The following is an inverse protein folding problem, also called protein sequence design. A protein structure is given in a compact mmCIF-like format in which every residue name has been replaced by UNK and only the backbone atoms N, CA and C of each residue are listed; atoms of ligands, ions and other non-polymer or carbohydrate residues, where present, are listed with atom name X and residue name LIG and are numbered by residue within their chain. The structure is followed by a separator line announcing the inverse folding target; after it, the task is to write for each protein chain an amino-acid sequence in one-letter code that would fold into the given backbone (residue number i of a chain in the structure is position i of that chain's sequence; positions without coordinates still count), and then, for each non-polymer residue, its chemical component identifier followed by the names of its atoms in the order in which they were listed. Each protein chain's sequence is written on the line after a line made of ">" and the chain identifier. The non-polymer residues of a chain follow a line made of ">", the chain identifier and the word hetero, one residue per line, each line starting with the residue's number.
data_IF_916057310598
#
_entry.id   IF_916057310598
#
_cell.length_a   1.000
_cell.length_b   1.000
_cell.length_c   1.000
_cell.angle_alpha   90.00
_cell.angle_beta   90.00
_cell.angle_gamma   90.00
#
_symmetry.space_group_name_H-M   'P 1'
#
loop_
_entity.id
_entity.type
_entity.pdbx_description
1 polymer ?
#
# COMPACT_ATOMS: atom_id res chain seq x y z
N UNK A 1 9.03 16.43 -14.75
CA UNK A 1 8.80 15.94 -13.24
C UNK A 1 9.94 14.70 -13.28
N UNK A 2 10.47 15.03 -12.00
CA UNK A 2 12.01 13.66 -11.90
C UNK A 2 10.97 11.94 -12.40
N UNK A 3 11.75 11.50 -12.88
CA UNK A 3 11.58 10.24 -13.19
C UNK A 3 12.02 9.22 -11.90
N UNK A 4 11.09 8.70 -11.68
CA UNK A 4 11.72 7.20 -10.82
C UNK A 4 12.45 6.45 -11.10
N UNK A 5 13.79 6.70 -10.95
CA UNK A 5 14.76 5.41 -10.87
C UNK A 5 14.44 3.99 -9.96
N UNK A 6 14.66 2.63 -10.26
CA UNK A 6 14.53 1.87 -9.84
C UNK A 6 15.97 0.95 -9.86
N UNK A 7 16.15 0.07 -8.47
CA UNK A 7 17.26 -1.40 -8.67
C UNK A 7 16.47 -2.50 -9.66
N UNK A 8 17.38 -2.90 -10.39
CA UNK A 8 16.28 -4.91 -10.89
C UNK A 8 15.98 -5.57 -10.22
N UNK A 9 16.38 -5.64 -8.83
CA UNK A 9 16.01 -6.32 -7.77
C UNK A 9 15.77 -5.66 -6.82
N UNK A 10 15.20 -6.29 -5.48
CA UNK A 10 14.94 -6.00 -3.62
C UNK A 10 16.17 -6.20 -3.11
N UNK A 11 16.56 -5.26 -2.24
CA UNK A 11 17.52 -5.47 -1.50
C UNK A 11 17.92 -6.34 -0.48
N UNK A 12 18.77 -6.81 0.17
CA UNK A 12 18.96 -8.10 1.04
C UNK A 12 17.95 -7.93 2.35
N UNK A 13 18.07 -6.63 2.97
CA UNK A 13 17.17 -5.86 3.98
C UNK A 13 15.64 -5.94 3.70
N UNK A 14 15.10 -6.16 2.14
CA UNK A 14 14.05 -6.46 1.96
C UNK A 14 12.94 -7.23 2.29
N UNK A 15 14.07 -8.75 1.99
CA UNK A 15 13.40 -10.17 2.33
C UNK A 15 13.23 -10.09 4.07
N UNK A 16 13.97 -9.96 5.29
CA UNK A 16 13.80 -10.39 6.25
C UNK A 16 12.48 -9.21 6.56
N UNK A 17 11.73 -7.84 5.64
CA UNK A 17 10.76 -7.27 5.95
C UNK A 17 9.65 -8.21 5.73
N UNK A 18 9.57 -8.68 4.43
CA UNK A 18 9.00 -9.34 3.70
C UNK A 18 8.10 -10.84 4.85
N UNK A 19 9.44 -11.36 5.29
CA UNK A 19 9.22 -12.16 6.01
C UNK A 19 8.61 -12.21 7.21
N UNK A 20 8.50 -10.82 7.96
CA UNK A 20 8.46 -10.36 9.33
C UNK A 20 6.24 -10.06 9.04
N UNK A 21 6.24 -9.62 7.71
CA UNK A 21 5.15 -9.33 7.15
C UNK A 21 4.02 -10.65 7.34
N UNK A 22 4.48 -11.21 6.02
CA UNK A 22 3.90 -13.07 5.93
C UNK A 22 3.70 -13.81 7.45
N UNK A 23 4.48 -13.60 8.56
CA UNK A 23 4.79 -13.60 9.79
C UNK A 23 3.30 -13.56 10.59
N UNK A 24 2.31 -12.46 9.93
CA UNK A 24 0.99 -11.92 10.62
C UNK A 24 0.15 -13.05 10.00
N UNK A 25 0.44 -12.93 8.68
CA UNK A 25 -0.64 -14.09 8.08
C UNK A 25 -0.31 -15.47 7.88
N UNK A 26 0.57 -16.42 7.97
CA UNK A 26 0.91 -17.33 7.71
C UNK A 26 1.90 -17.65 9.62
N UNK A 27 0.84 -18.83 9.83
CA UNK A 27 1.07 -19.34 11.27
C UNK A 27 2.45 -20.13 11.05
N UNK A 28 2.35 -21.08 10.06
CA UNK A 28 3.43 -22.07 9.74
C UNK A 28 4.97 -21.23 9.99
N UNK A 29 5.89 -21.93 10.68
CA UNK A 29 6.97 -21.13 10.50
C UNK A 29 8.07 -21.91 8.91
N UNK A 30 7.64 -22.83 8.77
CA UNK A 30 7.96 -23.54 6.94
C UNK A 30 7.48 -22.79 6.55
N UNK A 31 6.20 -22.78 6.23
CA UNK A 31 5.80 -22.25 5.02
C UNK A 31 6.29 -20.43 4.75
N UNK A 32 6.30 -20.00 6.10
CA UNK A 32 7.09 -18.43 5.83
C UNK A 32 8.69 -18.47 5.37
N UNK A 33 9.40 -19.70 5.80
CA UNK A 33 10.86 -19.35 5.25
C UNK A 33 10.26 -20.03 3.98
N UNK A 34 9.97 -20.93 2.63
CA UNK A 34 9.65 -21.11 2.27
C UNK A 34 8.92 -20.07 1.03
N UNK A 35 7.70 -19.40 1.64
CA UNK A 35 7.45 -18.46 0.83
C UNK A 35 8.54 -16.90 0.32
N UNK A 36 9.05 -16.67 1.80
CA UNK A 36 10.38 -15.94 1.65
C UNK A 36 11.74 -16.50 0.61
N UNK A 37 11.76 -17.67 0.45
CA UNK A 37 12.96 -18.45 -0.45
C UNK A 37 12.15 -18.08 -2.02
N UNK A 38 10.68 -18.42 -2.38
CA UNK A 38 10.17 -18.24 -3.29
C UNK A 38 10.28 -16.74 -3.52
N UNK A 39 10.14 -15.40 -2.88
CA UNK A 39 10.50 -14.48 -3.09
C UNK A 39 11.66 -13.85 -4.22
N UNK A 40 12.70 -14.61 -3.46
CA UNK A 40 14.05 -14.16 -3.60
C UNK A 40 14.16 -15.20 -5.10
N UNK A 41 13.27 -15.90 -5.36
CA UNK A 41 13.62 -16.70 -6.42
C UNK A 41 13.26 -16.07 -7.91
N UNK A 42 11.84 -15.42 -7.49
CA UNK A 42 10.94 -15.31 -8.65
C UNK A 42 11.09 -14.23 -9.74
N UNK A 43 10.91 -13.90 -10.39
CA UNK A 43 11.69 -13.27 -11.57
C UNK A 43 10.94 -11.68 -11.43
N UNK A 44 11.63 -11.24 -11.89
CA UNK A 44 11.44 -9.94 -12.22
C UNK A 44 9.88 -9.19 -12.67
N UNK A 45 9.02 -8.51 -12.31
CA UNK A 45 8.27 -8.34 -13.59
C UNK A 45 7.41 -6.58 -13.04
N UNK A 46 7.05 -5.85 -14.06
CA UNK A 46 6.63 -4.73 -13.97
C UNK A 46 5.07 -4.47 -13.49
N UNK A 47 4.79 -3.45 -13.01
CA UNK A 47 3.29 -2.76 -12.99
C UNK A 47 3.02 -1.78 -12.15
N UNK A 48 2.12 -0.89 -12.83
CA UNK A 48 1.94 0.47 -12.41
C UNK A 48 1.49 0.74 -10.85
N UNK A 49 1.88 1.92 -10.59
CA UNK A 49 1.70 2.27 -9.10
C UNK A 49 0.29 2.30 -8.80
N UNK A 50 -0.70 3.05 -9.95
CA UNK A 50 -1.78 2.65 -9.91
C UNK A 50 -2.61 1.22 -9.53
N UNK A 51 -2.03 1.02 -10.32
CA UNK A 51 -2.65 -1.10 -10.66
C UNK A 51 -2.16 -1.40 -9.35
N UNK A 52 -1.37 -1.13 -8.58
CA UNK A 52 -0.41 -2.55 -7.07
C UNK A 52 -1.32 -1.35 -6.05
N UNK A 53 -1.70 -0.55 -5.85
CA UNK A 53 -2.71 0.38 -5.09
C UNK A 53 -3.86 -0.39 -5.26
N UNK A 54 -4.54 -0.31 -6.63
CA UNK A 54 -5.69 -0.90 -6.38
C UNK A 54 -6.14 -1.97 -6.69
N UNK A 55 -5.00 -3.12 -6.86
CA UNK A 55 -5.16 -5.04 -6.27
C UNK A 55 -4.92 -5.03 -5.01
N UNK A 56 -4.25 -3.87 -4.17
CA UNK A 56 -4.04 -4.31 -3.08
C UNK A 56 -4.91 -3.73 -2.11
N UNK A 57 -6.01 -3.06 -2.78
CA UNK A 57 -6.95 -2.30 -1.69
C UNK A 57 -6.32 -1.35 -0.76
N UNK A 58 -5.41 -1.20 -0.66
CA UNK A 58 -4.38 -0.18 0.13
C UNK A 58 -4.89 1.12 0.04
N UNK A 59 -4.67 1.95 1.14
CA UNK A 59 -4.61 3.67 0.66
C UNK A 59 -3.75 3.83 0.30
N UNK A 60 -3.61 5.36 -0.39
CA UNK A 60 -2.79 6.02 -0.68
C UNK A 60 -2.23 6.76 0.53
N UNK A 61 -1.58 6.49 0.84
CA UNK A 61 -0.45 7.61 2.27
C UNK A 61 0.11 9.06 2.28
N UNK A 62 -0.59 9.96 2.65
CA UNK A 62 -0.34 10.77 2.73
C UNK A 62 1.45 10.89 2.22
N UNK A 63 1.43 12.16 1.50
CA UNK A 63 3.17 12.77 1.34
C UNK A 63 3.79 13.05 2.17
N UNK A 64 2.88 13.37 3.54
CA UNK A 64 3.94 13.87 4.83
C UNK A 64 4.21 12.47 5.49
N UNK A 65 3.35 11.44 5.31
CA UNK A 65 3.89 9.91 5.88
C UNK A 65 5.32 10.28 6.30
N UNK A 66 5.87 9.98 7.45
CA UNK A 66 7.43 10.03 7.17
C UNK A 66 8.25 9.53 6.08
N UNK A 67 7.91 7.99 6.18
CA UNK A 67 8.75 7.39 5.06
C UNK A 67 8.66 7.51 3.75
N UNK A 68 7.11 7.73 2.95
CA UNK A 68 7.01 8.03 1.58
C UNK A 68 7.66 9.35 2.20
N UNK A 69 7.62 10.16 2.39
CA UNK A 69 8.39 11.63 2.50
C UNK A 69 10.14 11.52 2.19
N UNK A 70 10.31 10.14 2.77
CA UNK A 70 11.90 9.86 2.68
C UNK A 70 12.53 9.08 1.40
N UNK A 71 10.95 8.48 0.69
CA UNK A 71 11.70 7.88 -0.65
C UNK A 71 11.10 8.95 -1.50
N UNK A 72 10.48 10.09 -1.55
CA UNK A 72 9.85 11.15 -1.83
C UNK A 72 11.42 11.96 -2.56
N UNK A 73 12.00 11.97 -1.07
CA UNK A 73 13.11 12.78 -1.08
C UNK A 73 14.37 12.07 -2.09
N UNK A 74 14.76 10.92 -1.66
CA UNK A 74 15.82 9.86 -2.65
C UNK A 74 15.22 9.91 -4.18
N UNK A 75 13.71 10.16 -4.28
CA UNK A 75 13.52 10.34 -5.76
C UNK A 75 14.01 11.90 -6.50
N UNK A 76 13.49 12.79 -5.55
CA UNK A 76 14.22 13.84 -5.75
C UNK A 76 15.83 14.04 -5.87
N UNK A 77 16.44 13.28 -4.89
CA UNK A 77 17.70 12.88 -5.28
C UNK A 77 18.49 12.19 -6.54
N UNK A 78 17.80 12.00 -6.75
CA UNK A 78 17.81 10.34 -8.01
C UNK A 78 18.60 9.29 -7.77
N UNK A 79 18.37 9.32 -6.47
CA UNK A 79 18.75 7.73 -5.84
C UNK A 79 17.76 6.67 -6.19
N UNK A 80 18.00 5.29 -6.68
CA UNK A 80 17.20 4.30 -7.20
C UNK A 80 16.67 3.87 -5.60
N UNK A 81 15.01 3.82 -5.84
CA UNK A 81 14.61 2.68 -4.89
C UNK A 81 14.89 0.95 -5.40
N UNK A 82 14.57 0.69 -4.06
CA UNK A 82 14.72 -1.11 -4.26
C UNK A 82 13.50 -1.40 -5.12
N UNK A 83 13.49 -2.82 -5.71
CA UNK A 83 11.90 -3.71 -6.43
C UNK A 83 11.21 -4.00 -5.18
N UNK A 84 9.76 -4.28 -5.64
CA UNK A 84 8.94 -4.61 -4.69
C UNK A 84 8.52 -5.93 -4.50
N UNK A 85 8.18 -6.11 -3.12
CA UNK A 85 8.09 -7.63 -2.96
C UNK A 85 6.29 -7.86 -3.07
N UNK A 86 6.01 -9.02 -3.55
CA UNK A 86 4.08 -9.40 -3.26
C UNK A 86 3.72 -10.73 -3.63
N UNK A 87 2.64 -11.19 -2.83
CA UNK A 87 2.11 -12.21 -2.82
C UNK A 87 1.26 -11.66 -3.67
N UNK A 88 0.37 -12.88 -4.80
CA UNK A 88 -0.54 -12.61 -5.80
C UNK A 88 -2.22 -12.87 -4.94
N UNK A 89 -3.22 -11.97 -5.08
CA UNK A 89 -4.37 -12.15 -4.32
C UNK A 89 -5.34 -13.29 -5.34
N UNK A 90 -6.43 -13.20 -4.59
CA UNK A 90 -6.88 -14.47 -5.55
C UNK A 90 -8.38 -14.22 -5.57
N UNK A 91 -9.19 -13.63 -6.37
CA UNK A 91 -10.01 -12.72 -6.86
C UNK A 91 -11.45 -13.39 -6.51
N UNK A 92 -11.21 -14.87 -6.47
CA UNK A 92 -12.59 -15.34 -6.69
C UNK A 92 -13.17 -16.03 -5.05
N UNK A 93 -11.97 -15.99 -4.12
CA UNK A 93 -11.97 -16.32 -2.58
C UNK A 93 -11.86 -14.86 -1.58
N UNK A 94 -12.16 -13.76 -2.63
CA UNK A 94 -11.69 -12.16 -2.11
C UNK A 94 -10.41 -11.73 -1.81
N UNK A 95 -9.41 -12.54 -1.84
CA UNK A 95 -8.37 -11.85 -1.06
C UNK A 95 -7.76 -10.75 -2.28
N UNK A 96 -7.12 -9.71 -1.53
CA UNK A 96 -6.62 -8.68 -2.34
C UNK A 96 -4.97 -9.03 -2.63
N UNK A 97 -4.51 -8.45 -3.23
CA UNK A 97 -2.92 -8.70 -3.59
C UNK A 97 -2.28 -8.35 -2.09
N UNK A 98 -1.00 -8.71 -1.63
CA UNK A 98 -0.13 -8.45 -1.03
C UNK A 98 0.48 -7.50 -1.22
N UNK A 99 1.20 -7.13 -0.58
CA UNK A 99 2.84 -6.19 -0.31
C UNK A 99 3.63 -6.19 0.32
N UNK A 100 4.20 -7.34 0.39
CA UNK A 100 4.58 -7.94 1.06
C UNK A 100 6.31 -6.86 1.91
N UNK A 101 6.32 -6.42 1.27
CA UNK A 101 7.62 -4.86 1.15
C UNK A 101 7.51 -4.41 0.01
N UNK A 102 8.04 -3.13 0.28
CA UNK A 102 7.68 -1.68 -0.41
C UNK A 102 6.48 -0.80 -0.16
N UNK A 103 5.49 -0.66 0.50
CA UNK A 103 4.52 -0.31 0.04
C UNK A 103 4.46 1.47 0.19
N UNK A 104 5.64 2.16 0.77
CA UNK A 104 5.35 3.17 0.83
C UNK A 104 6.64 3.58 -0.83
N UNK A 105 7.20 3.26 -1.25
CA UNK A 105 7.88 3.27 -2.29
C UNK A 105 6.71 3.33 -3.80
N UNK A 106 5.86 2.39 -3.30
CA UNK A 106 4.63 2.21 -4.24
C UNK A 106 3.73 3.68 -4.03
N UNK A 107 3.74 4.22 -2.55
CA UNK A 107 2.86 5.58 -2.83
C UNK A 107 3.72 6.72 -2.82
N UNK A 108 4.68 6.89 -2.64
CA UNK A 108 5.93 8.17 -3.46
C UNK A 108 5.70 7.65 -5.14
N UNK A 109 6.07 6.49 -5.05
CA UNK A 109 5.95 6.36 -7.01
C UNK A 109 4.77 7.15 -7.36
N UNK A 110 3.31 6.76 -6.88
CA UNK A 110 2.21 7.30 -7.09
C UNK A 110 1.81 8.86 -7.49
N UNK A 111 2.69 9.38 -6.36
CA UNK A 111 2.89 11.06 -6.38
C UNK A 111 3.72 11.57 -7.29
N UNK A 112 4.61 10.57 -7.94
CA UNK A 112 5.37 11.63 -9.19
C UNK A 112 4.57 10.84 -10.46
N UNK A 113 4.10 9.72 -10.50
CA UNK A 113 3.35 9.22 -11.48
C UNK A 113 2.88 7.92 -11.35
N UNK A 114 1.45 8.18 -10.89
CA UNK A 114 0.67 7.23 -11.10
C UNK A 114 0.77 5.94 -12.49
N UNK A 115 1.25 6.34 -13.69
CA UNK A 115 1.79 5.12 -14.12
C UNK A 115 2.81 5.16 -14.55
N UNK A 116 3.90 5.28 -13.16
CA UNK A 116 5.20 4.72 -13.19
C UNK A 116 5.29 3.03 -13.21
N UNK A 117 6.24 2.49 -13.86
CA UNK A 117 7.09 1.26 -13.89
C UNK A 117 7.03 0.89 -12.69
N UNK A 118 7.27 -0.19 -11.55
CA UNK A 118 7.48 -0.75 -10.36
C UNK A 118 8.02 -2.18 -10.69
N UNK A 119 9.31 -2.26 -10.59
CA UNK A 119 9.59 -3.33 -10.98
C UNK A 119 9.48 -3.95 -9.41
N UNK A 120 8.85 -5.52 -9.65
CA UNK A 120 8.35 -6.41 -8.56
C UNK A 120 8.68 -7.84 -8.37
N UNK A 121 8.80 -8.54 -7.69
CA UNK A 121 8.98 -9.75 -7.28
C UNK A 121 7.37 -10.46 -6.82
N UNK A 122 6.58 -11.32 -7.52
CA UNK A 122 5.61 -11.44 -7.39
C UNK A 122 5.09 -13.06 -7.37
N UNK A 123 4.85 -13.58 -6.39
CA UNK A 123 4.86 -15.15 -6.29
C UNK A 123 3.19 -15.28 -6.42
N UNK A 124 2.96 -16.58 -6.54
CA UNK A 124 1.48 -16.95 -6.11
C UNK A 124 1.56 -18.42 -5.15
N UNK A 125 0.59 -17.58 -4.29
CA UNK A 125 0.22 -18.34 -2.86
C UNK A 125 -0.14 -20.16 -3.72
N UNK A 126 -1.13 -20.07 -4.20
CA UNK A 126 -1.61 -21.44 -5.02
C UNK A 126 -0.60 -22.23 -5.26
N UNK A 127 0.34 -21.97 -6.30
CA UNK A 127 1.49 -22.26 -6.77
C UNK A 127 2.17 -22.85 -6.08
N UNK A 128 2.93 -22.34 -5.07
CA UNK A 128 3.72 -22.39 -4.16
C UNK A 128 3.12 -23.52 -3.23
N UNK A 129 1.49 -23.90 -3.01
CA UNK A 129 1.10 -24.44 -2.11
C UNK A 129 0.83 -25.52 -2.61
N UNK A 130 1.12 -25.71 -3.78
CA UNK A 130 0.78 -27.26 -4.83
C UNK A 130 2.19 -27.60 -4.85
N UNK A 131 3.48 -26.60 -5.43
CA UNK A 131 4.85 -27.04 -5.56
C UNK A 131 5.04 -27.89 -4.44
N UNK A 132 5.07 -27.14 -2.99
CA UNK A 132 5.14 -27.71 -2.03
C UNK A 132 4.35 -28.99 -1.65
N UNK A 133 3.40 -29.25 -1.96
CA UNK A 133 2.55 -30.42 -1.40
C UNK A 133 2.63 -31.50 -2.22
N UNK A 134 3.48 -31.19 -3.83
CA UNK A 134 4.31 -32.31 -4.57
C UNK A 134 5.43 -32.75 -4.21
N UNK A 135 6.16 -32.16 -3.43
CA UNK A 135 8.02 -32.00 -2.76
C UNK A 135 7.67 -32.68 -1.12
N UNK A 136 6.11 -33.29 -0.93
CA UNK A 136 6.11 -33.60 0.10
C UNK A 136 6.51 -32.96 1.69
N UNK A 137 6.55 -31.96 1.89
CA UNK A 137 6.54 -31.11 2.93
C UNK A 137 5.60 -30.98 3.98
N UNK A 138 6.22 -31.25 5.16
CA UNK A 138 5.01 -31.87 6.01
C UNK A 138 4.30 -29.98 6.34
N UNK A 139 4.55 -29.29 5.92
CA UNK A 139 3.73 -27.66 6.54
C UNK A 139 2.47 -27.74 5.25
N UNK A 140 2.88 -27.98 4.06
CA UNK A 140 1.78 -27.77 3.42
C UNK A 140 0.89 -28.85 3.85
N UNK A 141 1.27 -30.00 3.89
CA UNK A 141 0.41 -31.41 4.65
C UNK A 141 -0.93 -31.16 5.85
N UNK A 142 -0.50 -30.06 6.62
CA UNK A 142 -1.31 -29.26 7.45
C UNK A 142 -1.73 -28.31 6.77
N UNK A 143 -0.72 -27.34 6.55
CA UNK A 143 -2.45 -26.31 5.75
C UNK A 143 -3.49 -26.72 4.72
N UNK A 144 -2.98 -27.83 4.00
CA UNK A 144 -4.24 -28.48 2.91
C UNK A 144 -5.10 -29.51 3.99
N UNK A 145 -5.12 -30.27 5.25
CA UNK A 145 -5.84 -31.04 5.85
C UNK A 145 -6.82 -29.29 6.95
N UNK A 146 -6.10 -28.70 7.30
CA UNK A 146 -6.62 -27.38 7.75
C UNK A 146 -7.93 -26.72 6.85
N UNK A 147 -7.47 -26.84 5.88
CA UNK A 147 -9.04 -26.26 4.31
C UNK A 147 -10.21 -27.71 4.70
N UNK A 148 -9.46 -29.11 4.39
CA UNK A 148 -10.34 -29.85 4.49
C UNK A 148 -11.75 -29.47 5.89
N UNK A 149 -11.07 -29.03 6.80
CA UNK A 149 -11.95 -28.94 8.45
C UNK A 149 -13.06 -27.93 8.25
N UNK A 150 -12.66 -26.54 7.51
CA UNK A 150 -13.30 -25.55 7.27
C UNK A 150 -14.47 -25.84 6.30
N UNK A 151 -14.19 -26.52 5.34
CA UNK A 151 -15.32 -26.41 4.44
C UNK A 151 -16.56 -27.58 5.40
N UNK A 152 -16.88 -28.25 5.96
CA UNK A 152 -17.43 -29.14 7.12
C UNK A 152 -18.46 -28.36 7.38
N UNK A 153 -17.97 -26.81 7.82
CA UNK A 153 -18.62 -25.86 8.88
C UNK A 153 -19.80 -25.27 8.44
N UNK A 154 -20.12 -25.19 6.54
CA UNK A 154 -20.95 -24.29 5.95
C UNK A 154 -22.23 -25.02 5.81
N UNK A 155 -23.17 -25.07 6.98
CA UNK A 155 -24.32 -26.00 6.80
C UNK A 155 -25.17 -24.74 5.85
N UNK A 156 -25.78 -24.91 4.73
CA UNK A 156 -26.72 -24.12 4.83
C UNK A 156 -27.98 -24.25 5.03
N UNK A 157 -28.13 -23.35 5.78
CA UNK A 157 -29.40 -23.33 6.21
C UNK A 157 -29.49 -22.43 7.50
N UNK A 158 -29.69 -21.16 7.31
CA UNK A 158 -30.33 -19.89 7.58
C UNK A 158 -30.84 -18.81 6.50
N UNK A 159 -31.56 -19.54 5.37
CA UNK A 159 -32.45 -18.44 5.40
C UNK A 159 -33.75 -18.06 5.79
N UNK A 160 -34.14 -17.62 6.99
CA UNK A 160 -35.25 -17.55 7.68
C UNK A 160 -35.44 -15.75 7.56
N UNK A 161 -36.17 -15.14 6.71
CA UNK A 161 -36.70 -14.22 6.67
C UNK A 161 -36.46 -13.13 8.95
N UNK A 162 -36.18 -11.93 7.76
CA UNK A 162 -35.97 -10.30 9.10
C UNK A 162 -37.64 -9.79 8.26
N UNK A 163 -38.67 -9.69 9.21
CA UNK A 163 -39.82 -8.40 8.72
C UNK A 163 -39.33 -7.37 8.68
N UNK A 164 -39.44 -6.45 7.67
CA UNK A 164 -38.97 -5.21 7.42
C UNK A 164 -40.19 -4.49 8.64
N UNK A 165 -39.37 -3.82 8.93
CA UNK A 165 -39.71 -2.59 10.48
C UNK A 165 -39.86 -1.23 9.51
N UNK A 166 -41.14 -0.96 9.30
CA UNK A 166 -41.00 0.36 8.97
C UNK A 166 -40.40 1.83 9.56
N UNK A 167 -39.82 2.37 8.81
CA UNK A 167 -38.81 3.54 9.15
C UNK A 167 -40.19 4.85 9.21
N UNK A 168 -40.33 5.76 10.41
CA UNK A 168 -41.24 6.78 10.48
C UNK A 168 -40.60 7.90 9.60
N UNK A 169 -40.90 8.89 8.54
CA UNK A 169 -40.86 9.59 7.84
C UNK A 169 -40.70 11.07 8.99
N UNK A 170 -39.25 11.22 8.99
CA UNK A 170 -38.96 12.51 9.40
C UNK A 170 -39.00 14.24 8.70
N UNK A 171 -39.87 15.16 9.06
CA UNK A 171 -40.00 16.33 8.13
C UNK A 171 -38.62 17.34 8.24
N UNK A 172 -38.52 17.76 7.16
CA UNK A 172 -37.31 18.46 6.99
C UNK A 172 -37.79 20.10 7.81
N UNK A 173 -37.34 20.70 8.12
CA UNK A 173 -37.26 22.49 8.41
C UNK A 173 -36.42 23.11 7.59
N UNK A 174 -37.26 23.94 7.43
CA UNK A 174 -37.01 25.14 6.00
C UNK A 174 -35.59 25.98 6.30
N UNK A 175 -34.81 26.30 4.72
CA UNK A 175 -33.83 27.56 5.01
C UNK A 175 -33.82 28.76 6.09
N UNK A 176 -32.75 29.21 6.20
CA UNK A 176 -33.00 30.52 6.43
C UNK A 176 -31.53 30.94 6.21
N UNK A 177 -31.27 31.56 5.67
CA UNK A 177 -30.05 32.94 4.97
C UNK A 177 -29.99 33.87 6.36
N UNK A 178 -29.06 34.26 6.40
CA UNK A 178 -28.65 35.69 6.33
C UNK A 178 -27.43 36.50 5.75
N UNK A 179 -27.45 37.28 4.94
CA UNK A 179 -27.50 38.79 5.17
C UNK A 179 -25.51 39.18 4.96
N UNK A 180 -25.03 38.89 4.27
CA UNK A 180 -23.48 39.64 3.29
C UNK A 180 -23.48 40.73 4.37
N UNK A 181 -22.77 41.47 4.95
CA UNK A 181 -21.40 42.28 5.22
C UNK A 181 -19.97 42.28 5.38
N UNK A 182 -20.31 43.57 4.43
CA UNK A 182 -18.77 44.13 4.01
C UNK A 182 -18.54 44.93 4.93
N UNK A 183 -17.63 45.43 5.42
CA UNK A 183 -16.90 46.75 5.53
C UNK A 183 -15.03 46.76 5.38
N UNK A 184 -14.87 47.91 4.74
CA UNK A 184 -13.70 48.58 4.55
C UNK A 184 -12.38 48.46 4.73
N UNK A 185 -11.71 48.57 3.63
CA UNK A 185 -10.21 49.26 3.23
C UNK A 185 -9.80 50.20 4.78
N UNK A 186 -8.59 49.69 4.36
CA UNK A 186 -7.85 51.08 5.31
C UNK A 186 -6.34 50.67 4.97
N UNK A 187 -6.15 51.68 4.51
CA UNK A 187 -4.75 52.91 3.72
C UNK A 187 -3.24 53.17 4.71
N UNK A 188 -2.28 52.11 4.26
CA UNK A 188 -1.14 53.04 3.96
C UNK A 188 -0.10 53.19 5.36
N UNK A 189 0.67 52.63 5.26
CA UNK A 189 2.19 53.67 5.32
C UNK A 189 3.27 52.41 5.10
N UNK A 190 4.08 52.91 4.30
CA UNK A 190 5.31 53.06 4.09
C UNK A 190 5.86 54.47 5.15
N UNK A 191 7.44 53.98 5.09
CA UNK A 191 8.85 54.67 4.77
C UNK A 191 9.92 54.21 5.27
N UNK A 192 10.79 53.38 5.45
CA UNK A 192 12.18 54.94 4.68
C UNK A 192 13.36 53.54 5.06
N UNK A 193 13.70 54.11 4.14
CA UNK A 193 15.34 53.40 3.45
C UNK A 193 16.25 53.88 4.84
N UNK A 194 16.92 53.22 5.15
CA UNK A 194 18.44 53.53 5.50
C UNK A 194 19.33 52.92 4.85
N UNK A 195 20.40 53.47 4.17
CA UNK A 195 21.95 53.77 3.59
C UNK A 195 22.72 52.89 4.41
N UNK A 196 23.65 51.92 3.49
CA UNK A 196 25.06 52.00 4.18
C UNK A 196 25.98 52.57 4.32
N UNK A 197 27.41 52.03 5.38
CA UNK A 197 28.34 52.13 4.50
C UNK A 197 29.38 50.60 4.54
N UNK A 198 29.91 50.64 3.97
CA UNK A 198 31.66 49.72 3.57
C UNK A 198 32.53 51.13 4.21
N UNK A 199 33.30 50.80 5.00
CA UNK A 199 34.58 49.84 4.15
C UNK A 199 35.67 49.50 5.15
N UNK A 200 36.55 48.41 4.08
CA UNK A 200 37.54 48.58 4.26
C UNK A 200 38.82 48.38 5.54
N UNK A 201 39.57 46.80 5.41
CA UNK A 201 40.93 47.28 5.60
C UNK A 201 41.82 47.13 6.96
N UNK A 202 42.60 45.62 6.88
CA UNK A 202 43.91 45.01 7.55
C UNK A 202 44.02 43.64 7.40
#
# INVERSE_FOLDING_TARGET
>A
MPKVKWQDAPQEHDYPAAAQYLSLLVGDPALRAELAGQLHDAPVAHYKAKDLLRASQLPLLAEANPHVAADLRKIRKRQPLSAVLLVRGDLIRGFPLQVADGYHRVCASYYIDENTDIPCRLIDLPTVVAQLAKTGSPAVKRALADESVGASLRSPDAAKTVPAKKAPAKKAPAKKTPAKKTPAKKTAKAPARTTAPSPADS
#
